data_IF_541410098960
#
_entry.id   IF_541410098960
#
_cell.length_a   1.000
_cell.length_b   1.000
_cell.length_c   1.000
_cell.angle_alpha   90.00
_cell.angle_beta   90.00
_cell.angle_gamma   90.00
#
_symmetry.space_group_name_H-M   'P 1'
#
loop_
_entity.id
_entity.type
_entity.pdbx_description
1 polymer ?
#
# COMPACT_ATOMS: atom_id res chain seq x y z
N UNK A 1 26.67 9.42 10.98
CA UNK A 1 26.10 10.04 10.08
C UNK A 1 25.77 8.87 9.63
N UNK A 2 24.18 8.89 10.13
CA UNK A 2 23.44 7.39 9.36
C UNK A 2 22.54 7.93 8.04
N UNK A 3 23.54 7.51 6.79
CA UNK A 3 22.66 8.22 5.80
C UNK A 3 21.80 7.72 5.17
N UNK A 4 20.43 8.24 5.37
CA UNK A 4 19.18 7.35 4.16
C UNK A 4 19.22 7.26 3.26
N UNK A 5 18.97 6.73 2.71
CA UNK A 5 18.87 6.30 1.00
C UNK A 5 17.46 6.46 0.57
N UNK A 6 17.32 7.42 0.24
CA UNK A 6 15.45 7.71 -0.90
C UNK A 6 15.43 6.91 -1.57
N UNK A 7 13.86 6.30 -1.94
CA UNK A 7 13.91 5.06 -3.26
C UNK A 7 12.89 6.04 -3.79
N UNK A 8 12.77 6.05 -5.01
CA UNK A 8 12.16 6.27 -6.09
C UNK A 8 11.70 5.24 -7.04
N UNK A 9 10.34 4.93 -7.31
CA UNK A 9 9.15 4.54 -7.79
C UNK A 9 9.45 4.82 -9.51
N UNK A 10 9.47 3.92 -10.70
CA UNK A 10 9.42 4.34 -11.79
C UNK A 10 8.53 3.43 -12.35
N UNK A 11 7.53 3.49 -13.45
CA UNK A 11 6.35 2.39 -13.94
C UNK A 11 7.80 2.08 -15.01
N UNK A 12 7.46 0.82 -15.73
CA UNK A 12 8.35 0.37 -16.79
C UNK A 12 7.52 1.09 -18.00
N UNK A 13 8.50 1.62 -19.15
CA UNK A 13 7.80 2.42 -20.25
C UNK A 13 7.85 3.31 -19.91
N UNK A 14 7.23 3.92 -18.66
CA UNK A 14 6.93 5.35 -18.16
C UNK A 14 8.31 6.06 -17.77
N UNK A 15 7.94 7.64 -17.43
CA UNK A 15 8.82 8.31 -17.05
C UNK A 15 8.71 9.18 -16.09
N UNK A 16 9.01 9.29 -14.80
CA UNK A 16 9.22 10.28 -14.18
C UNK A 16 9.86 11.01 -13.75
N UNK A 17 9.79 12.00 -12.80
CA UNK A 17 10.26 13.20 -12.78
C UNK A 17 10.47 13.33 -11.36
N UNK A 18 11.78 13.98 -10.92
CA UNK A 18 11.90 13.83 -9.29
C UNK A 18 12.88 15.18 -9.42
N UNK A 19 12.73 16.20 -8.36
CA UNK A 19 13.36 17.70 -8.05
C UNK A 19 14.45 17.30 -6.73
N UNK A 20 15.81 17.33 -7.12
CA UNK A 20 16.57 16.99 -6.11
C UNK A 20 16.87 18.44 -5.91
N UNK A 21 17.19 18.72 -4.30
CA UNK A 21 17.26 20.12 -3.50
C UNK A 21 18.77 19.67 -3.14
N UNK A 22 19.84 20.66 -3.41
CA UNK A 22 20.76 20.70 -3.03
C UNK A 22 21.78 20.96 -1.97
N UNK A 23 22.01 21.03 -1.32
CA UNK A 23 22.30 21.43 -0.21
C UNK A 23 24.18 21.44 -0.04
N UNK A 24 24.45 22.44 -0.51
CA UNK A 24 26.19 22.66 0.57
C UNK A 24 26.53 23.40 1.34
N UNK A 25 26.76 22.44 2.04
CA UNK A 25 27.37 22.93 3.40
C UNK A 25 29.06 22.70 3.74
N UNK A 26 29.48 23.43 3.86
CA UNK A 26 31.08 23.91 3.76
C UNK A 26 31.63 25.03 2.98
N UNK A 27 33.19 25.24 2.72
CA UNK A 27 33.69 26.64 2.69
C UNK A 27 33.43 26.22 0.70
N UNK A 28 33.42 25.40 0.58
CA UNK A 28 33.80 24.41 -1.24
C UNK A 28 32.27 24.71 -2.01
N UNK A 29 32.31 25.40 -2.85
CA UNK A 29 30.59 25.57 -3.40
C UNK A 29 30.91 24.82 -4.95
N UNK A 30 30.05 24.05 -5.55
CA UNK A 30 30.04 23.62 -6.55
C UNK A 30 28.89 24.55 -7.38
N UNK A 31 29.28 24.13 -8.84
CA UNK A 31 28.09 24.95 -9.55
C UNK A 31 26.93 23.45 -9.89
N UNK A 32 25.64 24.11 -9.96
CA UNK A 32 24.85 22.94 -10.05
C UNK A 32 25.05 22.26 -11.69
N UNK A 33 25.70 22.60 -12.32
CA UNK A 33 26.01 22.68 -13.67
C UNK A 33 27.21 21.42 -13.41
N UNK A 34 27.96 21.32 -12.55
CA UNK A 34 28.95 20.29 -12.39
C UNK A 34 28.45 18.90 -11.44
N UNK A 35 27.29 19.22 -11.23
CA UNK A 35 26.48 17.72 -10.43
C UNK A 35 25.94 16.76 -11.97
N UNK A 36 26.86 15.75 -11.47
CA UNK A 36 26.46 14.75 -12.66
C UNK A 36 25.84 13.73 -12.03
N UNK A 37 24.50 13.32 -12.49
CA UNK A 37 23.43 11.92 -11.83
C UNK A 37 23.99 10.82 -12.78
N UNK A 38 24.05 9.73 -12.29
CA UNK A 38 24.87 8.38 -13.12
C UNK A 38 24.42 7.27 -12.30
N UNK A 39 24.23 6.11 -13.16
CA UNK A 39 24.30 4.52 -12.54
C UNK A 39 25.09 4.17 -12.50
N UNK A 40 25.38 3.10 -11.91
CA UNK A 40 26.59 2.25 -11.42
C UNK A 40 27.75 2.03 -12.52
N UNK A 41 26.62 1.89 -13.29
CA UNK A 41 27.74 1.59 -14.47
C UNK A 41 28.09 3.00 -15.50
N UNK A 42 27.29 3.81 -15.11
CA UNK A 42 28.12 5.20 -15.46
C UNK A 42 27.07 6.04 -16.48
N UNK A 43 26.04 5.44 -16.85
CA UNK A 43 25.27 6.15 -17.26
C UNK A 43 24.33 7.27 -17.08
N UNK A 44 24.72 8.24 -18.00
CA UNK A 44 23.74 9.93 -17.11
C UNK A 44 22.59 9.98 -17.07
N UNK A 45 22.01 10.67 -16.18
CA UNK A 45 21.12 10.64 -16.05
C UNK A 45 20.14 11.96 -16.72
N UNK A 46 19.36 11.85 -17.37
CA UNK A 46 18.72 13.74 -17.90
C UNK A 46 18.65 14.16 -16.81
N UNK A 47 19.11 15.75 -16.65
CA UNK A 47 18.85 16.90 -15.49
C UNK A 47 18.54 18.03 -16.20
N UNK A 48 17.48 18.98 -15.63
CA UNK A 48 17.26 20.48 -16.16
C UNK A 48 17.53 20.95 -14.60
N UNK A 49 18.53 22.13 -14.79
CA UNK A 49 18.56 23.10 -13.86
C UNK A 49 17.09 24.07 -13.78
N UNK A 50 16.68 23.63 -12.58
CA UNK A 50 15.12 25.07 -12.29
C UNK A 50 15.24 25.49 -11.26
N UNK A 51 16.43 26.47 -11.05
CA UNK A 51 16.71 27.45 -10.17
C UNK A 51 16.68 27.12 -8.27
N UNK A 52 17.06 28.27 -7.84
CA UNK A 52 16.91 27.92 -6.03
C UNK A 52 17.12 26.44 -5.66
N UNK A 53 18.31 26.18 -6.39
CA UNK A 53 19.47 24.71 -6.14
C UNK A 53 18.52 23.77 -6.29
N UNK A 54 17.66 23.71 -7.34
CA UNK A 54 16.87 22.64 -7.51
C UNK A 54 17.58 21.89 -8.62
N UNK A 55 17.63 20.91 -9.00
CA UNK A 55 17.95 19.89 -9.81
C UNK A 55 16.63 18.72 -10.21
N UNK A 56 16.33 19.12 -11.51
CA UNK A 56 14.78 17.84 -11.79
C UNK A 56 15.46 16.78 -12.82
N UNK A 57 15.45 15.71 -12.60
CA UNK A 57 15.75 14.36 -12.96
C UNK A 57 14.74 13.84 -13.94
N UNK A 58 15.31 13.61 -14.74
CA UNK A 58 13.82 12.70 -15.80
C UNK A 58 14.41 11.00 -15.82
N UNK A 59 13.71 10.21 -14.94
CA UNK A 59 13.67 9.11 -14.94
C UNK A 59 12.92 8.22 -15.50
N UNK A 60 13.64 6.93 -16.31
CA UNK A 60 12.97 6.39 -17.28
C UNK A 60 12.84 4.91 -16.64
N UNK A 61 12.07 4.01 -16.46
CA UNK A 61 11.27 2.59 -16.21
C UNK A 61 11.59 2.11 -17.50
N UNK A 62 12.30 1.23 -17.27
CA UNK A 62 12.94 -0.01 -18.33
C UNK A 62 13.17 -1.39 -17.89
N UNK A 63 13.19 -1.84 -16.52
CA UNK A 63 12.82 -3.24 -16.26
C UNK A 63 11.57 -3.44 -15.78
N UNK A 64 10.82 -5.16 -15.57
CA UNK A 64 9.97 -5.11 -15.03
C UNK A 64 9.86 -5.38 -13.76
N UNK A 65 10.82 -5.42 -13.13
CA UNK A 65 11.07 -5.29 -11.32
C UNK A 65 12.33 -5.48 -10.83
N UNK A 66 13.10 -4.01 -11.14
CA UNK A 66 14.64 -3.75 -10.57
C UNK A 66 14.86 -2.88 -9.74
N UNK A 67 15.97 -2.79 -9.24
CA UNK A 67 16.54 -1.38 -8.52
C UNK A 67 17.70 -0.83 -8.73
N UNK A 68 17.87 -0.17 -8.93
CA UNK A 68 19.47 0.37 -9.14
C UNK A 68 19.77 1.96 -8.58
N UNK A 69 20.87 1.96 -7.93
CA UNK A 69 21.38 3.01 -7.29
C UNK A 69 21.97 4.30 -8.36
N UNK A 70 21.26 5.40 -8.10
CA UNK A 70 21.47 6.49 -8.79
C UNK A 70 22.49 7.64 -7.91
N UNK A 71 23.48 7.64 -8.56
CA UNK A 71 24.67 8.65 -7.63
C UNK A 71 24.70 9.73 -8.28
N UNK A 72 24.56 11.12 -7.32
CA UNK A 72 24.99 12.28 -7.68
C UNK A 72 26.67 12.32 -6.90
N UNK A 73 27.46 12.86 -8.15
CA UNK A 73 28.88 13.00 -8.31
C UNK A 73 29.18 15.06 -8.58
N UNK A 74 30.41 15.09 -8.14
CA UNK A 74 30.67 16.36 -8.39
C UNK A 74 32.47 16.20 -8.74
N UNK A 75 33.01 17.22 -9.62
CA UNK A 75 34.82 16.63 -9.79
C UNK A 75 35.47 17.31 -8.41
N UNK A 76 36.42 16.38 -8.10
CA UNK A 76 36.98 16.99 -6.79
C UNK A 76 37.91 17.62 -6.83
N UNK A 77 38.16 18.70 -6.23
CA UNK A 77 38.89 20.16 -6.91
C UNK A 77 40.14 19.95 -6.52
N UNK A 78 40.81 19.16 -5.91
CA UNK A 78 41.93 18.49 -5.33
C UNK A 78 42.79 17.62 -6.48
N UNK A 79 42.18 16.76 -7.52
CA UNK A 79 42.32 16.21 -8.41
C UNK A 79 41.32 15.71 -9.09
N UNK A 80 41.28 16.50 -10.65
CA UNK A 80 40.17 16.38 -11.31
C UNK A 80 39.92 14.67 -12.12
N UNK A 81 40.58 14.20 -12.07
CA UNK A 81 40.90 12.56 -12.16
C UNK A 81 39.86 11.89 -12.04
N UNK A 82 39.36 12.36 -10.55
CA UNK A 82 38.38 11.93 -8.98
C UNK A 82 36.86 12.15 -9.75
N UNK A 83 35.86 12.05 -9.18
CA UNK A 83 34.54 12.04 -8.98
C UNK A 83 34.62 12.00 -7.03
N UNK A 84 33.90 12.75 -6.86
CA UNK A 84 33.40 12.20 -5.34
C UNK A 84 31.82 12.22 -5.31
N UNK A 85 31.19 11.17 -4.54
CA UNK A 85 29.89 11.44 -4.18
C UNK A 85 29.21 12.08 -3.10
N UNK A 86 28.61 13.05 -4.14
CA UNK A 86 27.78 14.21 -3.30
C UNK A 86 26.57 13.69 -2.74
N UNK A 87 25.90 12.33 -3.16
CA UNK A 87 24.53 12.14 -2.57
C UNK A 87 24.12 10.74 -3.07
N UNK A 88 23.00 10.17 -3.13
CA UNK A 88 22.63 8.92 -3.91
C UNK A 88 20.96 8.37 -3.75
N UNK A 89 20.16 7.91 -4.07
CA UNK A 89 19.25 7.22 -4.14
C UNK A 89 18.73 5.85 -5.07
N UNK A 90 17.86 5.23 -4.46
CA UNK A 90 17.53 3.89 -5.14
C UNK A 90 16.16 3.99 -6.05
N UNK A 91 16.55 4.01 -7.09
CA UNK A 91 15.90 4.08 -8.36
C UNK A 91 15.30 2.70 -8.17
N UNK A 92 13.94 2.19 -8.18
CA UNK A 92 13.20 1.00 -8.54
C UNK A 92 12.21 1.11 -9.96
N UNK A 93 12.50 0.29 -10.45
CA UNK A 93 12.03 -0.23 -12.21
C UNK A 93 10.61 -1.26 -11.78
N UNK A 94 9.53 -0.89 -12.14
CA UNK A 94 8.08 -1.39 -11.83
C UNK A 94 7.44 -1.73 -12.81
N UNK A 95 6.53 -2.74 -13.12
CA UNK A 95 5.55 -3.34 -13.97
C UNK A 95 3.97 -3.08 -13.23
N UNK A 96 3.20 -2.56 -13.50
CA UNK A 96 2.22 -2.44 -12.73
C UNK A 96 1.36 -3.90 -13.49
N UNK A 97 0.59 -4.31 -12.08
CA UNK A 97 0.16 -5.49 -12.35
C UNK A 97 -1.37 -5.09 -11.59
N UNK A 98 -2.55 -5.05 -12.67
CA UNK A 98 -3.80 -5.25 -11.99
C UNK A 98 -4.22 -5.75 -11.25
N UNK A 99 -5.79 -5.29 -10.43
CA UNK A 99 -6.14 -6.45 -9.59
C UNK A 99 -7.51 -5.83 -8.99
N UNK A 100 -8.19 -6.31 -9.68
CA UNK A 100 -9.95 -6.34 -9.54
C UNK A 100 -10.08 -6.79 -8.53
N UNK A 101 -10.89 -5.43 -7.41
CA UNK A 101 -11.15 -5.62 -6.15
C UNK A 101 -12.95 -4.67 -6.10
N UNK A 102 -13.99 -5.74 -5.52
CA UNK A 102 -15.28 -5.02 -5.33
C UNK A 102 -15.81 -4.43 -4.09
N UNK A 103 -15.61 -3.32 -3.80
CA UNK A 103 -16.22 -2.85 -2.82
C UNK A 103 -18.36 -2.79 -2.37
N UNK A 104 -18.45 -3.86 -1.61
CA UNK A 104 -19.83 -4.30 -1.21
C UNK A 104 -20.59 -3.93 0.09
N UNK A 105 -21.37 -2.60 -0.59
CA UNK A 105 -22.13 -1.86 0.57
C UNK A 105 -23.40 -2.75 1.40
N UNK A 106 -23.07 -3.37 2.53
CA UNK A 106 -23.73 -4.82 2.93
C UNK A 106 -24.48 -3.81 4.26
N UNK A 107 -25.89 -3.86 4.41
CA UNK A 107 -26.55 -3.08 5.14
C UNK A 107 -26.26 -1.63 5.60
N UNK A 108 -26.36 -1.01 4.36
CA UNK A 108 -26.22 0.24 4.33
C UNK A 108 -25.01 1.13 4.79
N UNK A 109 -23.93 -0.05 4.22
CA UNK A 109 -22.22 0.50 4.46
C UNK A 109 -21.85 1.45 3.03
N UNK A 110 -21.12 2.59 3.76
CA UNK A 110 -20.85 3.79 2.55
C UNK A 110 -19.68 3.17 1.79
N UNK A 111 -20.20 3.31 0.70
CA UNK A 111 -19.15 3.14 -0.48
C UNK A 111 -18.71 3.76 -1.48
N UNK A 112 -19.62 4.94 -1.44
CA UNK A 112 -19.28 6.35 -2.21
C UNK A 112 -18.02 7.05 -2.69
N UNK A 113 -17.71 7.56 -3.18
CA UNK A 113 -16.49 7.89 -3.64
C UNK A 113 -15.00 7.45 -3.02
N UNK A 114 -15.10 6.09 -2.61
CA UNK A 114 -14.20 5.65 -2.02
C UNK A 114 -13.20 4.55 -2.56
N UNK A 115 -13.44 4.13 -4.18
CA UNK A 115 -12.99 3.70 -4.90
C UNK A 115 -11.70 4.24 -5.58
N UNK A 116 -12.11 5.74 -5.89
CA UNK A 116 -11.31 6.80 -6.50
C UNK A 116 -10.08 7.08 -5.45
N UNK A 117 -10.37 7.21 -3.74
CA UNK A 117 -9.54 7.65 -2.97
C UNK A 117 -8.38 6.15 -2.48
N UNK A 118 -8.71 4.84 -2.65
CA UNK A 118 -8.07 3.61 -2.60
C UNK A 118 -7.04 3.68 -3.57
N UNK A 119 -7.50 3.37 -5.00
CA UNK A 119 -6.85 3.55 -6.15
C UNK A 119 -5.12 4.17 -6.04
N UNK A 120 -5.47 5.74 -5.58
CA UNK A 120 -4.47 6.69 -5.63
C UNK A 120 -3.59 6.21 -4.51
N UNK A 121 -3.80 5.59 -3.56
CA UNK A 121 -2.93 4.86 -2.08
C UNK A 121 -1.99 4.32 -2.96
N UNK A 122 -2.46 3.09 -3.25
CA UNK A 122 -2.15 1.73 -4.31
C UNK A 122 -1.02 2.07 -5.76
N UNK A 123 -1.19 3.51 -6.48
CA UNK A 123 -0.68 4.25 -7.24
C UNK A 123 0.48 4.69 -7.26
N UNK A 124 0.85 4.99 -6.00
CA UNK A 124 2.05 5.81 -5.07
C UNK A 124 3.17 4.26 -5.34
N UNK A 125 2.60 2.76 -5.38
CA UNK A 125 3.66 1.48 -5.43
C UNK A 125 3.25 1.15 -6.85
N UNK A 126 3.34 1.89 -7.80
CA UNK A 126 2.51 1.39 -9.00
C UNK A 126 1.91 0.39 -9.49
N UNK A 127 0.79 0.19 -8.65
CA UNK A 127 0.03 -0.54 -8.41
C UNK A 127 -1.92 -0.43 -8.58
N UNK A 128 -2.06 -0.54 -9.94
CA UNK A 128 -3.46 -0.27 -10.09
C UNK A 128 -4.31 -1.05 -9.84
N UNK A 129 -5.46 -0.14 -8.24
CA UNK A 129 -6.38 -1.31 -8.65
C UNK A 129 -7.96 -0.91 -9.17
N UNK A 130 -8.05 -1.99 -9.93
CA UNK A 130 -9.47 -1.84 -10.39
C UNK A 130 -10.56 -1.80 -9.74
N UNK A 131 -11.68 -0.96 -8.91
CA UNK A 131 -12.52 -1.06 -8.22
C UNK A 131 -13.73 -0.48 -8.38
N UNK A 132 -14.21 -1.83 -8.36
CA UNK A 132 -15.78 -1.60 -8.83
C UNK A 132 -16.34 -1.69 -7.48
N UNK A 133 -18.32 -1.37 -7.20
CA UNK A 133 -18.80 -0.69 -6.01
C UNK A 133 -20.37 -1.72 -6.88
N UNK A 134 -20.56 -2.23 -5.69
CA UNK A 134 -21.83 -2.95 -5.78
C UNK A 134 -22.37 -2.45 -4.22
N UNK A 135 -23.58 -1.52 -4.52
CA UNK A 135 -24.62 -1.18 -3.78
C UNK A 135 -25.80 -1.12 -3.67
N UNK A 136 -26.34 -2.39 -4.37
CA UNK A 136 -27.91 -3.09 -4.95
C UNK A 136 -27.77 -3.99 -4.10
N UNK A 137 -28.30 -4.28 -2.51
CA UNK A 137 -29.31 -5.74 -1.94
C UNK A 137 -28.25 -6.08 -1.63
N UNK A 138 -27.08 -6.18 -0.88
CA UNK A 138 -26.65 -6.94 0.16
C UNK A 138 -27.07 -6.49 1.34
N UNK A 139 -28.01 -7.31 1.89
CA UNK A 139 -28.28 -6.96 3.46
C UNK A 139 -27.89 -8.58 3.90
N UNK A 140 -27.26 -8.53 5.12
CA UNK A 140 -26.84 -9.49 5.45
C UNK A 140 -28.02 -10.43 6.18
N UNK A 141 -28.36 -11.68 5.94
CA UNK A 141 -29.63 -12.36 6.99
C UNK A 141 -28.38 -12.35 8.45
N UNK A 142 -28.95 -11.63 9.82
CA UNK A 142 -28.34 -11.28 10.97
C UNK A 142 -28.69 -12.57 11.81
N UNK A 143 -29.24 -13.69 11.37
CA UNK A 143 -29.98 -15.07 11.97
C UNK A 143 -28.47 -15.68 11.26
N UNK A 144 -27.24 -15.37 10.94
CA UNK A 144 -25.75 -15.25 10.59
C UNK A 144 -25.03 -15.02 11.67
N UNK A 145 -25.21 -13.84 12.32
CA UNK A 145 -24.27 -13.46 13.26
C UNK A 145 -24.55 -13.86 14.94
N UNK A 146 -25.71 -14.84 14.69
CA UNK A 146 -25.92 -15.28 15.83
C UNK A 146 -26.83 -14.34 16.67
N UNK A 147 -27.12 -14.15 18.03
CA UNK A 147 -28.13 -13.51 18.95
C UNK A 147 -27.25 -12.00 19.56
N UNK A 148 -26.58 -11.77 18.73
CA UNK A 148 -25.92 -10.00 19.09
C UNK A 148 -25.26 -8.62 18.16
N UNK A 149 -26.18 -9.54 16.59
CA UNK A 149 -25.82 -8.68 15.46
C UNK A 149 -24.46 -8.10 15.75
N UNK A 150 -23.33 -9.16 15.73
CA UNK A 150 -22.01 -8.84 15.85
C UNK A 150 -21.01 -9.80 15.13
N UNK A 151 -20.09 -9.27 14.54
CA UNK A 151 -19.07 -10.60 13.30
C UNK A 151 -18.45 -10.71 14.49
N UNK A 152 -17.99 -12.10 14.66
CA UNK A 152 -16.69 -12.97 15.39
C UNK A 152 -15.54 -12.60 14.85
N UNK A 153 -14.72 -12.05 15.14
CA UNK A 153 -13.31 -11.68 14.80
C UNK A 153 -12.52 -12.19 14.59
N UNK A 154 -12.77 -13.40 15.47
CA UNK A 154 -11.54 -14.67 16.08
C UNK A 154 -10.84 -13.83 16.89
N UNK A 155 -9.43 -14.77 17.56
CA UNK A 155 -8.69 -14.54 18.65
C UNK A 155 -7.20 -14.12 18.45
N UNK A 156 -7.11 -14.70 16.88
CA UNK A 156 -6.26 -14.88 16.04
C UNK A 156 -6.42 -13.51 14.72
N UNK A 157 -5.47 -12.68 14.75
CA UNK A 157 -5.39 -11.63 13.81
C UNK A 157 -5.23 -12.22 12.66
N UNK A 158 -4.22 -11.68 12.00
CA UNK A 158 -4.02 -11.47 10.57
C UNK A 158 -3.77 -12.37 10.08
N UNK A 159 -3.52 -14.13 10.74
CA UNK A 159 -3.23 -15.45 9.77
C UNK A 159 -3.67 -16.29 9.78
N UNK A 160 -5.07 -16.07 10.06
CA UNK A 160 -5.91 -17.15 10.44
C UNK A 160 -6.89 -17.21 9.32
N UNK A 161 -7.39 -18.74 8.78
CA UNK A 161 -8.43 -18.60 7.69
C UNK A 161 -9.80 -17.76 8.58
N UNK A 162 -10.74 -17.78 7.42
CA UNK A 162 -11.91 -17.64 8.35
C UNK A 162 -12.81 -18.57 8.88
N UNK A 163 -13.34 -17.90 10.37
CA UNK A 163 -13.99 -18.71 11.27
C UNK A 163 -15.22 -19.41 10.73
N UNK A 164 -16.00 -20.02 11.39
CA UNK A 164 -17.16 -20.87 10.67
C UNK A 164 -18.39 -19.75 10.81
N UNK A 165 -18.29 -18.20 11.53
CA UNK A 165 -19.60 -17.35 11.26
C UNK A 165 -18.79 -16.28 10.27
N UNK A 166 -17.32 -16.07 9.90
CA UNK A 166 -17.00 -15.25 8.86
C UNK A 166 -17.63 -16.21 7.12
N UNK A 167 -16.90 -17.68 7.12
CA UNK A 167 -17.27 -18.61 6.03
C UNK A 167 -18.93 -18.18 6.20
N UNK A 168 -19.75 -18.04 6.73
CA UNK A 168 -21.54 -18.59 7.02
C UNK A 168 -21.66 -16.88 6.29
N UNK A 169 -21.08 -15.52 6.82
CA UNK A 169 -21.41 -13.95 6.31
C UNK A 169 -20.64 -14.32 4.79
N UNK A 170 -19.87 -14.74 4.35
CA UNK A 170 -19.08 -15.08 3.12
C UNK A 170 -20.24 -15.49 2.19
N UNK A 171 -20.95 -17.21 2.84
CA UNK A 171 -21.52 -17.96 1.98
C UNK A 171 -23.03 -16.73 1.88
N UNK A 172 -23.54 -16.39 2.59
CA UNK A 172 -24.72 -15.49 2.47
C UNK A 172 -24.66 -14.57 1.39
N UNK A 173 -23.58 -13.58 2.12
CA UNK A 173 -23.26 -12.54 0.47
C UNK A 173 -22.91 -12.82 -0.63
N UNK A 174 -21.86 -14.08 -0.83
CA UNK A 174 -22.17 -14.67 -2.42
C UNK A 174 -23.41 -14.91 -3.35
N UNK A 175 -24.51 -15.16 -2.56
CA UNK A 175 -25.98 -15.59 -3.22
C UNK A 175 -26.31 -13.83 -3.20
N UNK A 176 -25.80 -13.05 -3.08
CA UNK A 176 -26.73 -12.13 -2.83
C UNK A 176 -25.97 -10.49 -3.77
N UNK A 177 -25.08 -10.92 -4.38
CA UNK A 177 -23.96 -10.18 -4.99
C UNK A 177 -23.35 -10.99 -6.50
N UNK A 178 -23.32 -10.03 -7.34
CA UNK A 178 -22.65 -10.72 -8.94
C UNK A 178 -21.08 -11.09 -7.96
N UNK A 179 -21.18 -12.22 -7.92
CA UNK A 179 -20.02 -12.93 -7.41
C UNK A 179 -18.32 -13.51 -8.83
N UNK A 180 -17.60 -13.24 -8.89
CA UNK A 180 -16.66 -13.85 -9.59
C UNK A 180 -15.33 -14.15 -8.89
N UNK A 181 -15.49 -15.40 -9.09
CA UNK A 181 -13.97 -16.02 -8.68
C UNK A 181 -12.78 -15.31 -8.43
N UNK A 182 -12.39 -14.64 -9.74
CA UNK A 182 -11.43 -13.71 -10.09
C UNK A 182 -11.09 -12.56 -9.64
N UNK A 183 -12.02 -11.64 -8.67
CA UNK A 183 -11.50 -10.49 -8.35
C UNK A 183 -11.91 -11.05 -6.33
N UNK A 184 -11.31 -9.35 -5.72
CA UNK A 184 -11.23 -9.96 -4.61
C UNK A 184 -12.20 -8.84 -3.90
N UNK A 185 -13.00 -9.58 -2.77
CA UNK A 185 -14.45 -8.29 -2.17
C UNK A 185 -13.78 -7.89 -0.73
N UNK A 186 -14.45 -6.57 -0.65
CA UNK A 186 -14.26 -6.07 0.77
C UNK A 186 -15.56 -5.49 1.21
N UNK A 187 -16.52 -6.17 2.03
CA UNK A 187 -17.72 -5.72 2.60
C UNK A 187 -17.81 -4.90 3.32
N UNK A 188 -18.03 -3.97 3.22
CA UNK A 188 -18.16 -2.89 4.12
C UNK A 188 -19.41 -2.55 4.95
N UNK A 189 -19.65 -2.80 6.16
CA UNK A 189 -20.79 -2.99 6.90
C UNK A 189 -21.26 -1.57 6.94
N UNK A 190 -22.54 -1.35 7.66
CA UNK A 190 -23.22 -0.19 7.86
C UNK A 190 -22.98 -0.56 9.90
N UNK A 191 -23.66 1.02 10.17
CA UNK A 191 -23.28 1.35 11.65
C UNK A 191 -24.04 -0.27 12.52
N UNK A 192 -25.39 -0.67 12.15
CA UNK A 192 -25.52 -1.61 13.43
C UNK A 192 -25.07 -3.07 12.93
N UNK A 193 -24.34 -3.44 12.55
CA UNK A 193 -23.10 -4.72 12.13
C UNK A 193 -22.09 -4.12 12.60
N UNK A 194 -21.03 -4.47 13.65
CA UNK A 194 -20.05 -4.19 14.69
C UNK A 194 -19.05 -5.78 14.82
N UNK A 195 -18.42 -5.59 15.05
CA UNK A 195 -17.05 -6.35 15.04
C UNK A 195 -17.42 -6.53 16.51
N UNK A 196 -16.78 -8.08 17.10
CA UNK A 196 -16.61 -8.41 18.32
C UNK A 196 -15.60 -7.84 19.18
N UNK A 197 -14.30 -7.34 18.62
CA UNK A 197 -13.50 -6.36 19.25
C UNK A 197 -13.13 -4.67 18.75
N UNK A 198 -12.94 -3.91 19.00
CA UNK A 198 -12.68 -2.56 18.10
C UNK A 198 -12.24 -2.50 17.60
N UNK A 199 -12.05 -3.21 16.28
CA UNK A 199 -10.99 -2.69 14.47
C UNK A 199 -11.69 -2.31 13.58
N UNK A 200 -11.54 -1.64 12.59
CA UNK A 200 -11.92 -1.22 11.45
C UNK A 200 -12.06 -1.91 10.58
N UNK A 201 -11.40 -2.73 10.40
CA UNK A 201 -11.38 -3.55 9.02
C UNK A 201 -10.86 -5.14 9.82
N UNK A 202 -10.91 -6.14 8.75
CA UNK A 202 -10.36 -7.80 9.01
C UNK A 202 -10.11 -7.80 7.41
N UNK A 203 -8.61 -8.72 7.17
CA UNK A 203 -8.84 -9.38 5.92
C UNK A 203 -7.95 -10.44 5.74
N UNK A 204 -7.86 -11.48 6.21
CA UNK A 204 -6.38 -12.86 5.96
C UNK A 204 -5.91 -12.60 4.68
N UNK A 205 -4.67 -12.44 5.51
CA UNK A 205 -2.98 -12.42 4.40
C UNK A 205 -3.64 -14.16 3.20
N UNK A 206 -3.41 -13.16 1.48
CA UNK A 206 -3.84 -13.58 0.84
C UNK A 206 -5.65 -14.31 0.37
N UNK A 207 -6.06 -13.68 0.92
CA UNK A 207 -7.86 -13.97 1.24
C UNK A 207 -8.65 -13.31 0.37
N UNK A 208 -9.68 -14.37 -0.37
CA UNK A 208 -10.05 -13.41 -0.92
C UNK A 208 -11.13 -12.13 -0.62
N UNK A 209 -11.61 -12.31 0.56
CA UNK A 209 -12.85 -11.30 1.12
C UNK A 209 -12.19 -10.53 2.21
N UNK A 210 -12.32 -9.44 2.59
CA UNK A 210 -12.21 -8.27 3.39
C UNK A 210 -13.62 -8.00 4.05
N UNK A 211 -13.31 -7.64 5.05
CA UNK A 211 -14.66 -6.95 6.42
C UNK A 211 -14.16 -5.68 6.63
N UNK A 212 -15.15 -4.84 6.41
CA UNK A 212 -15.05 -3.28 6.98
C UNK A 212 -15.86 -2.64 7.73
N UNK A 213 -15.85 -2.13 8.76
CA UNK A 213 -16.82 -1.65 9.48
C UNK A 213 -17.05 0.15 9.77
N UNK A 214 -18.22 0.62 9.62
CA UNK A 214 -18.28 1.91 9.45
C UNK A 214 -18.64 2.18 10.51
N UNK A 215 -18.13 3.10 11.39
CA UNK A 215 -19.33 4.22 12.86
C UNK A 215 -20.25 4.72 12.50
N UNK A 216 -20.92 4.92 13.38
CA UNK A 216 -22.03 5.75 13.10
C UNK A 216 -21.31 7.43 12.37
N UNK A 217 -19.95 7.48 13.24
CA UNK A 217 -19.45 8.73 13.18
C UNK A 217 -19.02 8.75 11.51
N UNK A 218 -18.41 7.47 10.60
CA UNK A 218 -17.80 7.51 9.68
C UNK A 218 -19.08 7.29 8.40
N UNK A 219 -20.05 6.95 9.25
CA UNK A 219 -21.01 6.41 7.98
C UNK A 219 -21.34 7.78 7.12
N UNK A 220 -21.52 9.30 7.38
CA UNK A 220 -21.97 10.49 7.30
C UNK A 220 -20.76 11.41 7.44
N UNK A 221 -19.33 10.59 6.68
CA UNK A 221 -18.03 11.40 7.05
C UNK A 221 -18.27 12.62 6.41
N UNK A 222 -17.32 13.69 6.21
CA UNK A 222 -16.62 14.42 5.71
C UNK A 222 -15.56 14.02 4.92
N UNK A 223 -15.25 14.88 4.12
CA UNK A 223 -13.85 14.07 3.27
C UNK A 223 -12.90 13.71 3.99
N UNK A 224 -12.46 14.15 5.28
CA UNK A 224 -11.69 13.42 6.31
C UNK A 224 -11.94 12.34 6.67
N UNK A 225 -13.22 11.58 7.24
CA UNK A 225 -13.29 10.46 7.87
C UNK A 225 -13.52 9.30 6.59
N UNK A 226 -13.78 10.03 5.16
CA UNK A 226 -13.73 9.38 4.15
C UNK A 226 -12.41 8.69 3.55
N UNK A 227 -11.38 9.66 3.82
CA UNK A 227 -10.02 9.46 3.64
C UNK A 227 -9.69 8.08 4.92
N UNK A 228 -9.95 8.78 6.05
CA UNK A 228 -9.93 7.30 7.06
C UNK A 228 -10.56 5.72 6.34
N UNK A 229 -12.13 5.94 5.99
CA UNK A 229 -12.58 4.69 5.80
C UNK A 229 -11.40 4.19 4.21
N UNK A 230 -10.92 4.46 3.09
CA UNK A 230 -10.23 4.27 2.28
C UNK A 230 -9.51 4.30 2.30
N UNK A 231 -8.57 4.62 3.70
CA UNK A 231 -7.26 4.27 4.13
C UNK A 231 -7.31 2.80 4.65
N UNK A 232 -8.37 2.55 5.62
CA UNK A 232 -8.49 1.42 6.21
C UNK A 232 -8.53 0.07 5.51
N UNK A 233 -9.91 0.71 4.21
CA UNK A 233 -9.90 -0.75 2.65
C UNK A 233 -8.79 -0.73 2.76
N UNK A 234 -7.83 0.01 2.16
CA UNK A 234 -6.44 0.16 1.47
C UNK A 234 -5.71 -1.12 2.14
N UNK A 235 -6.05 -0.91 3.83
CA UNK A 235 -5.16 -1.36 4.53
C UNK A 235 -5.38 -3.05 4.59
N UNK A 236 -6.43 -3.01 4.37
CA UNK A 236 -6.86 -4.71 4.38
C UNK A 236 -7.02 -5.15 3.28
N UNK A 237 -7.14 -4.87 1.76
CA UNK A 237 -6.54 -4.52 0.39
C UNK A 237 -4.56 -5.46 0.61
N UNK A 238 -4.00 -4.58 0.96
CA UNK A 238 -3.12 -4.76 1.95
C UNK A 238 -2.27 -5.98 2.20
N UNK A 239 -3.32 -6.41 3.18
CA UNK A 239 -3.20 -7.91 3.50
C UNK A 239 -3.67 -8.39 2.60
N UNK A 240 -4.66 -8.56 2.69
CA UNK A 240 -5.83 -9.78 1.82
C UNK A 240 -4.85 -9.97 0.24
N UNK A 241 -4.78 -9.34 -0.43
CA UNK A 241 -4.16 -9.49 -1.73
C UNK A 241 -2.79 -9.10 -2.00
N UNK A 242 -1.88 -8.38 -1.22
CA UNK A 242 -0.47 -8.37 -1.57
C UNK A 242 0.13 -8.71 -0.29
N UNK A 243 -0.70 -9.50 0.60
CA UNK A 243 0.45 -10.38 1.75
C UNK A 243 0.88 -9.43 2.63
N UNK A 244 1.17 -7.78 2.49
CA UNK A 244 1.73 -6.99 3.21
C UNK A 244 1.29 -7.25 4.75
N UNK A 245 2.61 -7.13 5.12
CA UNK A 245 2.41 -7.42 6.81
C UNK A 245 2.92 -5.49 7.99
N UNK A 246 2.38 -5.46 8.79
CA UNK A 246 2.72 -4.43 9.97
C UNK A 246 3.86 -4.23 9.81
N UNK A 247 4.36 -3.08 9.78
CA UNK A 247 5.79 -2.12 9.93
C UNK A 247 6.27 -2.91 11.56
N UNK A 248 5.87 -2.77 12.49
CA UNK A 248 6.01 -3.07 13.77
C UNK A 248 6.03 -4.50 14.18
N UNK A 249 5.74 -5.47 13.03
CA UNK A 249 5.99 -6.86 13.48
C UNK A 249 7.45 -7.31 12.70
N UNK A 250 7.81 -6.14 11.57
CA UNK A 250 9.37 -6.06 10.90
C UNK A 250 10.23 -5.48 11.45
N UNK A 251 9.94 -4.36 12.14
CA UNK A 251 10.78 -3.62 12.33
C UNK A 251 11.23 -2.94 13.65
N UNK A 252 9.98 -3.88 14.69
CA UNK A 252 10.04 -3.50 16.10
C UNK A 252 8.40 -2.78 16.74
N UNK A 253 8.42 -2.95 17.69
CA UNK A 253 6.80 -2.74 18.37
C UNK A 253 6.93 -1.26 18.71
N UNK A 254 8.16 -0.40 19.27
CA UNK A 254 8.34 0.82 19.28
C UNK A 254 7.85 2.08 17.95
N UNK A 255 7.72 1.52 16.80
CA UNK A 255 7.38 2.11 15.68
C UNK A 255 5.79 2.25 15.40
N UNK A 256 5.28 0.66 16.53
CA UNK A 256 3.75 1.30 15.98
C UNK A 256 2.77 2.79 15.75
N UNK A 257 2.20 2.45 14.97
CA UNK A 257 1.25 3.89 15.44
C UNK A 257 1.85 5.42 14.99
N UNK A 258 3.44 5.34 14.54
CA UNK A 258 4.14 6.34 14.37
C UNK A 258 4.72 6.77 13.31
N UNK A 259 4.38 5.54 12.49
CA UNK A 259 4.98 5.73 10.62
C UNK A 259 3.87 6.69 9.86
N UNK A 260 3.73 6.93 8.43
CA UNK A 260 3.18 7.67 7.76
C UNK A 260 2.72 6.29 6.86
N UNK A 261 2.93 5.17 7.10
CA UNK A 261 2.91 3.69 6.50
C UNK A 261 1.12 3.75 6.42
N UNK A 262 1.24 2.96 5.14
CA UNK A 262 -0.25 2.46 5.18
C UNK A 262 -0.42 1.29 5.76
N UNK A 263 0.31 0.19 6.24
CA UNK A 263 0.37 -0.59 7.07
C UNK A 263 -0.11 -0.60 8.51
N UNK A 264 0.83 0.63 9.08
CA UNK A 264 0.80 1.12 10.19
C UNK A 264 -0.55 1.64 10.78
N UNK A 265 -0.79 1.66 12.01
CA UNK A 265 -2.05 2.41 12.86
C UNK A 265 -2.15 3.63 13.04
N UNK A 266 -0.84 4.62 12.43
CA UNK A 266 -1.19 5.61 12.45
C UNK A 266 -2.01 6.00 10.85
N UNK A 267 -2.27 7.68 10.64
CA UNK A 267 -2.69 8.11 9.96
C UNK A 267 -1.95 7.85 8.53
N UNK A 268 -1.05 7.59 8.17
CA UNK A 268 -0.22 7.53 6.95
C UNK A 268 -0.64 6.72 5.80
N UNK A 269 -0.70 6.97 4.83
CA UNK A 269 -0.92 6.10 3.20
C UNK A 269 0.10 5.58 2.37
N UNK A 270 1.48 6.09 2.77
CA UNK A 270 2.77 5.34 2.12
C UNK A 270 3.00 4.16 2.52
N UNK A 271 3.09 4.07 1.23
CA UNK A 271 3.48 2.33 0.32
C UNK A 271 5.48 2.68 0.40
N UNK A 272 5.94 1.65 1.44
CA UNK A 272 7.47 1.90 1.80
C UNK A 272 8.11 0.78 0.49
N UNK A 273 9.31 0.97 0.26
CA UNK A 273 10.29 -0.04 -0.58
C UNK A 273 9.81 -1.68 -0.72
N UNK A 274 9.96 -2.00 0.87
CA UNK A 274 9.28 -3.30 0.95
C UNK A 274 8.15 -3.98 0.76
N UNK A 275 7.13 -2.41 0.97
CA UNK A 275 5.75 -2.99 0.22
C UNK A 275 5.95 -3.38 -0.88
N UNK A 276 6.35 -1.95 -1.79
CA UNK A 276 6.39 -2.10 -3.11
C UNK A 276 7.13 -3.44 -3.67
N UNK A 277 7.96 -4.12 -3.09
CA UNK A 277 8.91 -5.52 -3.01
C UNK A 277 7.75 -6.38 -3.39
N UNK A 278 6.66 -6.52 -2.64
CA UNK A 278 5.44 -7.48 -2.18
C UNK A 278 4.74 -7.29 -2.84
N UNK A 279 4.11 -6.09 -3.45
CA UNK A 279 2.98 -5.77 -4.36
C UNK A 279 3.52 -6.22 -5.81
N UNK A 280 4.89 -6.17 -6.22
CA UNK A 280 5.07 -6.80 -7.51
C UNK A 280 5.84 -8.06 -7.64
N UNK A 281 5.97 -8.47 -6.40
CA UNK A 281 7.14 -9.65 -6.86
C UNK A 281 6.34 -10.82 -5.20
N UNK A 282 4.86 -11.18 -5.01
CA UNK A 282 4.12 -11.13 -3.43
C UNK A 282 5.23 -12.53 -3.71
N UNK A 283 5.96 -13.30 -2.34
CA UNK A 283 6.15 -14.32 -1.93
C UNK A 283 5.25 -15.02 -1.54
N UNK A 284 4.87 -16.01 -2.11
CA UNK A 284 4.03 -16.86 -2.00
C UNK A 284 4.52 -17.25 -0.21
N UNK A 285 3.40 -17.01 0.60
CA UNK A 285 3.80 -17.63 1.63
C UNK A 285 2.63 -18.64 1.95
N UNK A 286 3.65 -19.92 1.92
CA UNK A 286 2.87 -21.05 2.27
C UNK A 286 2.98 -21.19 3.90
N UNK A 287 1.99 -20.63 4.57
CA UNK A 287 1.82 -21.33 5.62
C UNK A 287 1.60 -22.93 6.21
N UNK A 288 3.03 -23.36 6.13
CA UNK A 288 2.86 -25.22 6.30
C UNK A 288 2.53 -25.64 7.67
N UNK A 289 1.83 -24.79 8.39
CA UNK A 289 0.87 -25.40 9.44
C UNK A 289 -0.63 -24.81 8.94
N UNK A 290 -1.25 -24.94 8.17
CA UNK A 290 -2.60 -25.15 7.64
C UNK A 290 -2.82 -26.44 7.95
N UNK A 291 -2.64 -27.14 9.46
CA UNK A 291 -3.65 -28.30 9.96
C UNK A 291 -4.78 -27.87 9.43
N UNK A 292 -5.45 -28.74 8.41
CA UNK A 292 -7.03 -28.98 8.07
C UNK A 292 -7.47 -29.83 9.28
N UNK A 293 -7.47 -29.38 10.49
CA UNK A 293 -8.15 -30.07 11.59
C UNK A 293 -9.60 -29.86 11.37
N UNK A 294 -10.15 -29.86 10.32
CA UNK A 294 -11.75 -29.86 9.71
C UNK A 294 -11.88 -31.42 9.33
N UNK A 295 -11.76 -32.37 10.20
CA UNK A 295 -12.08 -33.88 9.93
C UNK A 295 -12.44 -34.53 11.57
N UNK A 296 -13.47 -33.94 12.03
CA UNK A 296 -14.54 -35.10 12.69
C UNK A 296 -15.99 -34.18 13.33
#
# INVERSE_FOLDING_TARGET
NDYTLAHQAVENGQTAYVDAIIEQTGSNQYALDSIVFKTKQGEKIPVEIRGNNTIRLTLKGRYTFENEIIYAVVPSMTDRTKQLTAGAFTLWHMTDRPVDVVLVSVNGGNVNGLATEVAKIFKKGVATINIETQTARAELDLAVLGDNARLDIGDSGWLTNYNSEQKAVIADLKNKIDYNFNKYYVFVFGGDILPTKPIGGFMPLQRQFGFVFTSSENQNADEEGKGELAKTIAHEIGHGVFALQHPFDLYGKEIEGKTDWLMDYANGSLLNHMDWKQLHNPELKFYVFQDDEDGE
#
